data_IF_911979959523
#
_entry.id   IF_911979959523
#
_cell.length_a   1.000
_cell.length_b   1.000
_cell.length_c   1.000
_cell.angle_alpha   90.00
_cell.angle_beta   90.00
_cell.angle_gamma   90.00
#
_symmetry.space_group_name_H-M   'P 1'
#
loop_
_entity.id
_entity.type
_entity.pdbx_description
1 polymer ?
#
# COMPACT_ATOMS: atom_id res chain seq x y z
N UNK A 1 6.63 15.47 -14.61
CA UNK A 1 5.33 14.28 -15.27
C UNK A 1 4.69 14.29 -13.76
N UNK A 2 3.21 14.97 -13.64
CA UNK A 2 1.97 14.71 -12.94
C UNK A 2 1.68 13.76 -13.16
N UNK A 3 0.68 13.29 -11.76
CA UNK A 3 0.23 12.25 -11.83
C UNK A 3 -1.27 12.42 -12.60
N UNK A 4 -1.69 13.63 -11.81
CA UNK A 4 -2.82 14.15 -12.04
C UNK A 4 -3.06 14.47 -13.96
N UNK A 5 -2.46 14.54 -14.75
CA UNK A 5 -2.08 14.79 -16.22
C UNK A 5 -1.96 13.46 -16.84
N UNK A 6 -1.84 12.45 -16.42
CA UNK A 6 -1.84 10.96 -16.93
C UNK A 6 -3.46 10.27 -17.03
N UNK A 7 -3.42 9.62 -18.31
CA UNK A 7 -4.85 8.78 -18.27
C UNK A 7 -4.42 7.19 -17.46
N UNK A 8 -4.97 7.04 -16.72
CA UNK A 8 -4.64 5.45 -16.19
C UNK A 8 -6.14 4.10 -17.18
N UNK A 9 -6.86 4.66 -18.01
CA UNK A 9 -8.08 3.74 -18.61
C UNK A 9 -6.99 2.75 -19.15
N UNK A 10 -7.60 1.40 -18.49
CA UNK A 10 -6.84 0.22 -18.93
C UNK A 10 -5.66 -0.08 -19.00
N UNK A 11 -4.75 1.01 -17.85
CA UNK A 11 -3.53 0.88 -17.72
C UNK A 11 -3.51 -0.23 -16.09
N UNK A 12 -2.04 -0.72 -15.96
CA UNK A 12 -1.60 -0.98 -14.99
C UNK A 12 -0.66 0.01 -14.34
N UNK A 13 -0.68 0.98 -13.23
CA UNK A 13 0.20 1.44 -12.66
C UNK A 13 1.02 0.65 -11.15
N UNK A 14 1.96 0.74 -11.28
CA UNK A 14 3.08 0.30 -9.71
C UNK A 14 3.26 1.50 -9.45
N UNK A 15 2.95 1.39 -8.15
CA UNK A 15 3.12 2.37 -7.35
C UNK A 15 4.25 2.22 -5.87
N UNK A 16 5.15 2.64 -6.12
CA UNK A 16 5.91 2.90 -4.18
C UNK A 16 5.18 3.49 -3.61
N UNK A 17 4.79 3.19 -2.37
CA UNK A 17 4.22 3.65 -1.08
C UNK A 17 5.07 3.37 -0.10
N UNK A 18 5.36 4.36 1.44
CA UNK A 18 5.79 4.09 2.19
C UNK A 18 4.56 3.84 3.32
N UNK A 19 4.63 2.56 2.99
CA UNK A 19 3.83 2.07 4.33
C UNK A 19 4.42 1.15 5.39
N UNK A 20 5.82 1.38 5.63
CA UNK A 20 6.58 1.86 7.01
C UNK A 20 5.63 2.38 8.19
N UNK A 21 4.95 2.14 8.60
CA UNK A 21 4.07 2.34 9.69
C UNK A 21 4.44 1.63 11.32
N UNK A 22 4.30 2.16 11.78
CA UNK A 22 4.41 1.79 13.47
C UNK A 22 3.32 0.71 13.62
N UNK A 23 3.77 -0.40 14.20
CA UNK A 23 2.76 -1.63 14.34
C UNK A 23 3.28 -2.24 15.76
N UNK A 24 2.36 -2.30 16.55
CA UNK A 24 2.40 -2.92 17.63
C UNK A 24 2.51 -4.74 17.96
N UNK A 25 2.83 -5.09 19.67
CA UNK A 25 3.58 -6.31 19.79
C UNK A 25 2.40 -8.02 18.77
N UNK A 26 0.67 -6.89 18.71
CA UNK A 26 -0.13 -7.78 18.05
C UNK A 26 -0.23 -7.77 16.60
N UNK A 27 0.98 -6.97 16.13
CA UNK A 27 0.86 -7.26 14.62
C UNK A 27 -0.40 -6.19 13.60
N UNK A 28 -0.67 -5.33 14.76
CA UNK A 28 -1.59 -4.16 14.71
C UNK A 28 -0.97 -2.60 14.16
N UNK A 29 -1.16 -2.00 13.37
CA UNK A 29 -0.82 -0.76 13.18
C UNK A 29 -1.19 -0.05 13.89
N UNK A 30 -0.16 1.09 14.94
CA UNK A 30 -0.81 1.92 15.65
C UNK A 30 -0.87 3.63 14.84
N UNK A 31 -0.12 3.84 13.91
CA UNK A 31 -0.83 4.90 13.55
C UNK A 31 -0.55 4.51 11.67
N UNK A 32 -1.52 5.07 11.61
CA UNK A 32 -2.12 4.66 9.85
C UNK A 32 -1.57 6.10 9.07
N UNK A 33 -1.19 7.17 9.27
CA UNK A 33 -0.95 8.35 8.78
C UNK A 33 -0.15 8.57 7.18
N UNK A 34 0.72 7.27 7.23
CA UNK A 34 0.92 7.30 5.88
C UNK A 34 0.50 6.41 4.82
N UNK A 35 -0.07 5.34 5.79
CA UNK A 35 -1.39 5.25 4.63
C UNK A 35 -2.51 5.81 4.40
N UNK A 36 -2.90 6.39 4.69
CA UNK A 36 -3.81 7.40 4.53
C UNK A 36 -3.39 8.55 3.50
N UNK A 37 -2.12 8.90 4.00
CA UNK A 37 -1.86 9.88 3.04
C UNK A 37 -1.31 9.05 1.05
N UNK A 38 -1.06 7.48 1.26
CA UNK A 38 -1.16 7.32 0.02
C UNK A 38 -2.31 7.15 -0.94
N UNK A 39 -3.36 6.64 -0.02
CA UNK A 39 -4.92 6.83 -0.69
C UNK A 39 -5.55 7.55 -1.52
N UNK A 40 -5.13 9.32 -1.72
CA UNK A 40 -5.90 10.20 -2.78
C UNK A 40 -4.97 9.44 -4.10
N UNK A 41 -3.90 9.34 -4.29
CA UNK A 41 -3.18 8.77 -4.88
C UNK A 41 -3.37 7.89 -6.03
N UNK A 42 -3.91 6.18 -5.21
CA UNK A 42 -4.52 5.09 -5.47
C UNK A 42 -5.49 5.13 -6.27
N UNK A 43 -6.54 6.49 -5.59
CA UNK A 43 -8.12 6.32 -5.80
C UNK A 43 -7.81 6.85 -7.26
N UNK A 44 -7.01 8.17 -7.72
CA UNK A 44 -6.94 8.39 -8.76
C UNK A 44 -6.53 7.41 -9.91
N UNK A 45 -6.09 6.31 -9.68
CA UNK A 45 -5.40 5.52 -10.71
C UNK A 45 -6.97 4.31 -10.59
N UNK A 46 -7.86 4.41 -9.40
CA UNK A 46 -8.72 3.21 -9.39
C UNK A 46 -9.85 3.88 -10.18
N UNK A 47 -10.65 5.20 -10.02
CA UNK A 47 -11.33 5.81 -10.36
C UNK A 47 -11.42 6.45 -12.10
N UNK A 48 -9.94 6.73 -12.33
CA UNK A 48 -9.75 5.91 -13.78
C UNK A 48 -9.97 4.86 -14.28
N UNK A 49 -10.84 3.99 -13.78
CA UNK A 49 -10.80 2.40 -14.22
C UNK A 49 -9.07 1.98 -14.93
N UNK A 50 -8.10 2.02 -14.39
CA UNK A 50 -7.07 1.78 -14.15
C UNK A 50 -6.77 0.31 -13.04
N UNK A 51 -5.60 0.11 -13.14
CA UNK A 51 -5.68 -1.47 -12.07
C UNK A 51 -3.92 -0.98 -11.26
N UNK A 52 -4.11 -0.89 -9.85
CA UNK A 52 -3.03 -0.48 -8.84
C UNK A 52 -1.99 -1.45 -8.66
N UNK A 53 -0.74 -1.95 -8.73
CA UNK A 53 0.05 -2.41 -7.80
C UNK A 53 0.85 -1.61 -6.98
N UNK A 54 1.04 -1.81 -5.61
CA UNK A 54 1.15 -1.44 -4.45
C UNK A 54 2.89 -2.00 -3.87
N UNK A 55 4.09 -1.28 -3.81
CA UNK A 55 5.06 -1.71 -3.32
C UNK A 55 5.45 -0.91 -1.98
N UNK A 56 6.10 -1.85 -1.44
CA UNK A 56 6.33 -1.01 -0.29
C UNK A 56 7.24 -1.89 0.53
N UNK A 57 8.04 -1.50 1.57
CA UNK A 57 8.90 -2.19 2.32
C UNK A 57 8.25 -1.89 3.84
N UNK A 58 8.57 -2.40 5.10
CA UNK A 58 8.57 -2.35 6.44
C UNK A 58 9.46 -3.05 7.20
N UNK A 59 9.56 -2.11 8.02
CA UNK A 59 11.16 -1.90 8.70
C UNK A 59 12.03 -2.33 8.41
N UNK A 60 13.23 -3.05 8.48
CA UNK A 60 14.65 -3.57 8.08
C UNK A 60 14.80 -4.44 8.35
N UNK A 61 14.16 -5.80 7.16
CA UNK A 61 14.68 -6.62 7.08
C UNK A 61 16.07 -6.95 6.86
N UNK A 62 17.10 -7.98 7.63
CA UNK A 62 18.36 -8.20 7.46
C UNK A 62 18.41 -9.35 6.24
N UNK A 63 18.43 -10.52 6.21
CA UNK A 63 19.07 -11.21 5.13
C UNK A 63 18.11 -12.44 5.21
N UNK A 64 16.73 -13.03 5.93
CA UNK A 64 15.90 -13.69 5.79
C UNK A 64 14.55 -12.74 5.85
N UNK A 65 13.66 -13.51 5.27
CA UNK A 65 12.25 -13.27 5.53
C UNK A 65 11.79 -13.37 7.16
N UNK A 66 11.36 -12.51 8.01
CA UNK A 66 10.88 -12.27 8.84
C UNK A 66 9.52 -11.70 8.91
N UNK A 67 8.77 -12.57 9.66
CA UNK A 67 7.48 -12.64 9.80
C UNK A 67 6.65 -10.97 10.41
N UNK A 68 7.58 -10.84 10.94
CA UNK A 68 7.37 -9.73 11.60
C UNK A 68 7.42 -8.06 10.75
N UNK A 69 7.73 -8.04 9.84
CA UNK A 69 8.27 -7.24 8.53
C UNK A 69 7.30 -7.59 7.14
N UNK A 70 6.84 -8.66 7.91
CA UNK A 70 5.73 -9.12 6.15
C UNK A 70 5.01 -7.80 6.04
N UNK A 71 4.69 -7.39 5.03
CA UNK A 71 3.34 -6.35 4.74
C UNK A 71 1.82 -7.13 4.69
N UNK A 72 2.32 -8.45 4.72
CA UNK A 72 0.50 -9.05 5.53
C UNK A 72 -0.11 -8.42 6.66
N UNK A 73 0.83 -8.18 7.72
CA UNK A 73 0.17 -7.09 8.92
C UNK A 73 -0.56 -6.31 8.30
N UNK A 74 -0.79 -5.38 7.67
CA UNK A 74 -1.28 -4.21 7.08
C UNK A 74 -2.13 -4.23 6.15
N UNK A 75 -2.36 -5.64 5.21
CA UNK A 75 -3.23 -5.54 4.52
C UNK A 75 -4.49 -5.41 4.98
N UNK A 76 -5.14 -6.00 6.24
CA UNK A 76 -6.45 -5.90 6.42
C UNK A 76 -6.52 -4.12 6.90
N UNK A 77 -5.96 -3.62 7.78
CA UNK A 77 -5.89 -2.25 7.92
C UNK A 77 -5.94 -1.36 6.44
N UNK A 78 -5.26 -1.54 5.25
CA UNK A 78 -5.27 -1.28 4.36
C UNK A 78 -6.54 -1.40 3.21
N UNK A 79 -7.24 -2.37 3.59
CA UNK A 79 -8.23 -2.91 3.20
C UNK A 79 -9.73 -2.60 3.30
N UNK A 80 -9.73 -1.72 4.89
CA UNK A 80 -10.58 -0.97 5.23
C UNK A 80 -10.65 0.16 4.38
N UNK A 81 -9.53 0.94 3.90
CA UNK A 81 -9.20 1.83 3.47
C UNK A 81 -9.71 1.83 2.16
N UNK A 82 -9.51 0.72 1.35
CA UNK A 82 -9.69 0.58 0.03
C UNK A 82 -10.00 -0.63 -0.09
N UNK A 83 -11.18 -0.33 -1.08
CA UNK A 83 -12.04 -1.23 -1.64
C UNK A 83 -11.96 -2.88 -1.62
N UNK A 84 -10.66 -3.07 -2.18
CA UNK A 84 -10.20 -4.55 -2.44
C UNK A 84 -8.77 -4.33 -2.50
N UNK A 85 -7.81 -4.72 -1.43
CA UNK A 85 -6.55 -5.01 -1.58
C UNK A 85 -6.23 -6.66 -1.65
N UNK A 86 -5.78 -7.16 -2.64
CA UNK A 86 -5.04 -8.76 -3.41
C UNK A 86 -3.73 -8.21 -2.67
N UNK A 87 -2.97 -8.97 -1.55
CA UNK A 87 -1.83 -9.28 -1.31
C UNK A 87 -0.90 -10.59 -2.11
N UNK A 88 0.01 -10.00 -2.49
CA UNK A 88 0.77 -10.84 -3.42
C UNK A 88 2.11 -10.63 -2.47
N UNK A 89 3.25 -11.80 -2.59
CA UNK A 89 4.38 -12.22 -1.24
C UNK A 89 4.63 -13.57 -1.75
#
# INVERSE_FOLDING_TARGET
MNINSFNFFNKRALIRVDFNVPINNEGQVTDDTRIRMAIPTIKKVLESNGSVVLMSHLGRPKDEFEKKYSLSQIVEHSGKALRSVHFFC
#
